data_IF_200645501370
#
_entry.id   IF_200645501370
#
_cell.length_a   1.000
_cell.length_b   1.000
_cell.length_c   1.000
_cell.angle_alpha   90.00
_cell.angle_beta   90.00
_cell.angle_gamma   90.00
#
_symmetry.space_group_name_H-M   'P 1'
#
loop_
_entity.id
_entity.type
_entity.pdbx_description
1 polymer ?
#
# COMPACT_ATOMS: atom_id res chain seq x y z
N UNK A 1 27.27 23.82 1.67
CA UNK A 1 26.46 22.17 1.67
C UNK A 1 25.79 22.21 0.50
N UNK A 2 25.77 21.05 -0.31
CA UNK A 2 24.24 21.21 -1.31
C UNK A 2 23.63 20.18 -0.66
N UNK A 3 22.11 20.58 -1.03
CA UNK A 3 21.11 19.74 0.06
C UNK A 3 21.50 18.08 -0.44
N UNK A 4 21.15 17.88 0.45
CA UNK A 4 21.32 16.03 -0.16
C UNK A 4 19.53 16.10 -0.95
N UNK A 5 19.62 15.35 -1.52
CA UNK A 5 18.79 15.02 -2.73
C UNK A 5 17.89 13.29 -1.80
N UNK A 6 17.24 13.85 -0.58
CA UNK A 6 16.65 12.69 0.00
C UNK A 6 16.09 11.79 -0.74
N UNK A 7 16.47 10.21 -1.11
CA UNK A 7 15.84 9.25 -1.73
C UNK A 7 14.04 9.77 -2.04
N UNK A 8 13.39 9.39 -2.46
CA UNK A 8 11.85 9.39 -2.63
C UNK A 8 11.43 8.05 -1.42
N UNK A 9 10.42 8.64 -0.81
CA UNK A 9 9.63 7.24 0.44
C UNK A 9 9.21 6.50 -0.28
N UNK A 10 9.09 5.36 -0.34
CA UNK A 10 8.36 4.36 -0.87
C UNK A 10 7.05 3.93 -0.16
N UNK A 11 5.75 4.42 -0.79
CA UNK A 11 4.59 4.08 -0.05
C UNK A 11 3.94 2.37 -0.44
N UNK A 12 4.04 1.36 0.45
CA UNK A 12 3.43 0.15 -0.18
C UNK A 12 2.34 -0.20 0.04
N UNK A 13 1.37 0.12 -0.64
CA UNK A 13 0.02 -0.03 -1.12
C UNK A 13 0.17 -1.72 -0.94
N UNK A 14 -1.07 -1.95 0.21
CA UNK A 14 -0.72 -3.91 0.44
C UNK A 14 -2.74 -4.22 0.46
N UNK A 15 -3.47 -4.39 -1.10
CA UNK A 15 -4.58 -5.10 -1.26
C UNK A 15 -4.90 -6.41 -1.13
N UNK A 16 -5.62 -6.47 0.11
CA UNK A 16 -6.19 -7.65 0.66
C UNK A 16 -7.73 -8.02 -0.41
N UNK A 17 -7.71 -8.34 -1.22
CA UNK A 17 -9.25 -9.24 -2.24
C UNK A 17 -9.51 -10.49 -2.09
N UNK A 18 -9.61 -11.41 -0.90
CA UNK A 18 -9.82 -13.22 -1.04
C UNK A 18 -10.87 -13.29 -2.38
N UNK A 19 -11.11 -14.21 -2.97
CA UNK A 19 -11.65 -14.49 -4.13
C UNK A 19 -13.39 -14.49 -3.58
N UNK A 20 -12.93 -14.85 -1.90
CA UNK A 20 -14.87 -15.72 -1.20
C UNK A 20 -15.21 -14.12 -0.82
N UNK A 21 -14.92 -13.24 -0.60
CA UNK A 21 -15.43 -11.61 0.04
C UNK A 21 -15.63 -10.94 -0.92
N UNK A 22 -16.82 -10.11 -0.50
CA UNK A 22 -17.34 -9.07 -1.13
C UNK A 22 -16.10 -8.10 -1.91
N UNK A 23 -16.69 -7.71 -2.80
CA UNK A 23 -15.72 -7.01 -3.67
C UNK A 23 -15.42 -5.78 -2.98
N UNK A 24 -14.31 -5.25 -2.81
CA UNK A 24 -14.08 -4.00 -2.19
C UNK A 24 -13.59 -3.62 -3.47
N UNK A 25 -13.59 -1.90 -3.43
CA UNK A 25 -13.56 -0.84 -4.57
C UNK A 25 -12.00 -0.82 -4.03
N UNK A 26 -11.00 -1.65 -3.92
CA UNK A 26 -9.49 -1.12 -3.78
C UNK A 26 -8.99 -0.65 -4.60
N UNK A 27 -9.08 -0.91 -6.07
CA UNK A 27 -9.10 0.21 -7.27
C UNK A 27 -9.32 1.22 -7.28
N UNK A 28 -10.28 2.00 -6.51
CA UNK A 28 -10.79 3.16 -6.72
C UNK A 28 -10.43 3.96 -5.50
N UNK A 29 -9.74 3.47 -4.61
CA UNK A 29 -8.75 4.15 -3.32
C UNK A 29 -7.73 4.38 -4.08
N UNK A 30 -7.11 3.20 -4.71
CA UNK A 30 -5.69 3.52 -5.27
C UNK A 30 -5.47 4.18 -5.83
N UNK A 31 -6.71 4.72 -7.06
CA UNK A 31 -6.83 5.71 -7.95
C UNK A 31 -6.36 6.87 -7.23
N UNK A 32 -7.53 6.94 -6.44
CA UNK A 32 -7.32 8.39 -5.04
C UNK A 32 -6.01 8.42 -4.81
N UNK A 33 -5.36 7.36 -4.06
CA UNK A 33 -4.02 7.57 -3.32
C UNK A 33 -3.08 8.50 -4.38
N UNK A 34 -2.98 7.55 -5.94
CA UNK A 34 -2.24 8.23 -6.76
C UNK A 34 -2.54 9.02 -7.32
N UNK A 35 -3.78 9.97 -7.49
CA UNK A 35 -4.36 11.23 -8.00
C UNK A 35 -3.88 12.25 -7.12
N UNK A 36 -3.93 11.94 -5.89
CA UNK A 36 -3.62 12.64 -4.92
C UNK A 36 -2.19 12.94 -4.94
N UNK A 37 -1.25 12.15 -4.67
CA UNK A 37 0.22 12.12 -4.71
C UNK A 37 0.82 12.91 -6.33
N UNK A 38 0.03 12.34 -6.76
CA UNK A 38 0.19 13.83 -8.20
C UNK A 38 0.29 14.95 -8.21
N UNK A 39 -1.14 14.91 -7.32
CA UNK A 39 -1.25 16.61 -7.44
C UNK A 39 -0.25 17.80 -6.09
N UNK A 40 0.05 16.61 -5.23
CA UNK A 40 0.75 17.00 -4.38
C UNK A 40 2.00 17.85 -4.58
N UNK A 41 2.43 19.05 -3.85
CA UNK A 41 3.42 19.96 -4.26
C UNK A 41 4.78 19.05 -3.78
N UNK A 42 5.16 18.10 -2.79
CA UNK A 42 5.97 17.21 -2.82
C UNK A 42 5.81 15.66 -3.72
N UNK A 43 5.48 15.79 -4.72
CA UNK A 43 5.12 14.14 -5.43
C UNK A 43 6.25 13.74 -5.50
N UNK A 44 7.44 14.15 -5.99
CA UNK A 44 9.07 13.33 -6.21
C UNK A 44 9.48 12.59 -4.85
N UNK A 45 8.78 13.36 -3.46
CA UNK A 45 9.11 12.52 -2.70
C UNK A 45 8.73 11.00 -2.27
N UNK A 46 7.96 10.87 -2.85
CA UNK A 46 7.00 10.05 -2.83
C UNK A 46 7.09 8.38 -4.15
N UNK A 47 7.37 7.45 -3.65
CA UNK A 47 7.46 6.56 -5.05
C UNK A 47 5.83 5.83 -4.17
N UNK A 48 4.67 5.25 -5.21
CA UNK A 48 3.65 4.48 -4.70
C UNK A 48 3.88 3.30 -5.58
N UNK A 49 3.96 2.04 -4.79
CA UNK A 49 3.92 0.88 -4.87
C UNK A 49 3.03 0.31 -4.58
N UNK A 50 2.53 -1.08 -5.37
CA UNK A 50 1.18 -1.85 -5.56
C UNK A 50 1.26 -3.27 -5.42
N UNK A 51 1.11 -4.10 -4.01
CA UNK A 51 1.43 -5.16 -3.86
C UNK A 51 -0.50 -5.83 -3.85
N UNK A 52 -0.93 -7.36 -4.00
CA UNK A 52 -1.69 -8.10 -4.00
C UNK A 52 -1.20 -8.60 -2.63
N UNK A 53 -1.48 -8.97 -2.19
CA UNK A 53 -1.61 -9.73 -0.68
C UNK A 53 -2.59 -10.39 -0.38
N UNK A 54 -3.17 -11.49 -0.28
CA UNK A 54 -4.07 -12.48 -0.03
C UNK A 54 -4.37 -13.20 1.44
N UNK A 55 -2.85 -13.61 1.47
CA UNK A 55 -1.95 -14.10 2.28
C UNK A 55 -1.14 -13.28 3.69
N UNK A 56 -0.77 -13.63 4.97
CA UNK A 56 0.03 -12.46 5.57
C UNK A 56 1.22 -12.87 4.83
N UNK A 57 1.68 -14.20 4.69
CA UNK A 57 2.87 -13.91 4.16
C UNK A 57 3.45 -13.09 2.93
N UNK A 58 2.39 -13.05 1.90
CA UNK A 58 2.66 -12.30 0.95
C UNK A 58 2.98 -10.82 1.65
N UNK A 59 2.58 -10.41 2.54
CA UNK A 59 2.65 -8.93 3.08
C UNK A 59 3.77 -9.14 3.45
N UNK A 60 4.64 -9.68 4.67
CA UNK A 60 6.10 -9.88 4.69
C UNK A 60 7.06 -9.99 3.65
N UNK A 61 6.52 -10.60 2.67
CA UNK A 61 7.70 -10.98 1.05
C UNK A 61 7.49 -9.45 0.93
N UNK A 62 6.57 -8.33 0.71
CA UNK A 62 6.17 -7.40 -0.05
C UNK A 62 7.04 -6.04 0.93
N UNK A 63 6.93 -6.27 2.20
CA UNK A 63 7.68 -5.71 3.00
C UNK A 63 9.23 -5.95 2.84
N UNK A 64 9.72 -6.74 2.62
CA UNK A 64 11.50 -7.69 2.42
C UNK A 64 11.83 -7.13 1.04
N UNK A 65 10.97 -6.75 0.25
CA UNK A 65 11.13 -6.90 -1.33
C UNK A 65 11.03 -5.16 -1.74
N UNK A 66 10.37 -4.74 -0.80
CA UNK A 66 10.47 -3.31 -1.23
C UNK A 66 11.04 -2.08 -0.28
N UNK A 67 11.47 -2.82 1.22
CA UNK A 67 11.58 -2.11 2.48
C UNK A 67 10.87 -1.16 2.32
N UNK A 68 9.83 -0.44 2.46
CA UNK A 68 8.66 0.32 2.64
C UNK A 68 9.10 1.24 3.59
N UNK A 69 8.89 2.56 3.69
CA UNK A 69 8.65 3.64 4.96
C UNK A 69 7.50 3.85 5.30
N UNK A 70 6.51 3.34 4.55
CA UNK A 70 5.11 3.66 4.68
C UNK A 70 4.37 2.61 4.38
N UNK A 71 3.17 1.84 4.82
CA UNK A 71 2.49 0.90 4.77
C UNK A 71 1.10 1.29 4.10
N UNK A 72 0.41 1.07 3.81
CA UNK A 72 -0.99 1.26 3.66
C UNK A 72 -2.11 0.03 3.40
N UNK A 73 -2.61 -0.69 3.94
CA UNK A 73 -3.50 -1.46 4.04
C UNK A 73 -4.98 -1.36 3.57
N UNK A 74 -5.31 -2.22 2.60
CA UNK A 74 -6.80 -1.82 1.98
C UNK A 74 -7.20 -3.42 1.64
N UNK A 75 -8.16 -3.66 2.50
CA UNK A 75 -9.07 -4.71 2.81
C UNK A 75 -10.19 -5.10 3.30
N UNK A 76 -10.64 -6.06 3.73
CA UNK A 76 -11.76 -6.61 4.71
C UNK A 76 -10.95 -6.30 6.46
N UNK A 77 -11.72 -5.71 7.26
CA UNK A 77 -11.49 -5.50 8.11
C UNK A 77 -12.20 -6.27 9.53
N UNK A 78 -11.87 -6.59 10.52
CA UNK A 78 -12.65 -7.10 11.12
C UNK A 78 -12.76 -6.35 12.27
N UNK A 79 -12.66 -5.46 12.36
CA UNK A 79 -12.74 -4.04 13.45
C UNK A 79 -11.71 -4.39 14.55
N UNK A 80 -11.62 -4.95 15.74
CA UNK A 80 -10.90 -5.41 16.92
C UNK A 80 -9.50 -6.41 16.57
N UNK A 81 -10.25 -7.35 15.92
CA UNK A 81 -9.65 -8.40 15.23
C UNK A 81 -8.82 -8.24 14.21
N UNK A 82 -8.76 -7.50 13.39
CA UNK A 82 -7.69 -6.78 12.39
C UNK A 82 -7.95 -7.15 11.34
N UNK A 83 -6.82 -7.53 10.61
CA UNK A 83 -7.40 -7.35 8.89
C UNK A 83 -7.50 -9.20 8.36
N UNK A 84 -8.19 -8.98 7.48
CA UNK A 84 -8.69 -10.51 7.33
C UNK A 84 -8.13 -10.49 5.90
N UNK A 85 -7.36 -12.42 5.78
CA UNK A 85 -6.48 -12.86 4.88
C UNK A 85 -6.91 -14.01 4.57
N UNK A 86 -6.86 -14.89 3.63
CA UNK A 86 -6.69 -15.58 3.39
C UNK A 86 -5.28 -16.80 3.70
N UNK A 87 -5.40 -18.50 4.06
CA UNK A 87 -4.71 -19.32 5.03
C UNK A 87 -3.47 -19.46 3.55
#
# INVERSE_FOLDING_TARGET
MSPSITEPQTILFVAANPKETERLRLGQELREIAEGLQRAQKRDQFNLEQRSAVRPLDIQRAMLDVEPQIIHFSGHGAGEQGLVFED
#
